data_IF_812122610302
#
_entry.id   IF_812122610302
#
_cell.length_a   1.000
_cell.length_b   1.000
_cell.length_c   1.000
_cell.angle_alpha   90.00
_cell.angle_beta   90.00
_cell.angle_gamma   90.00
#
_symmetry.space_group_name_H-M   'P 1'
#
loop_
_entity.id
_entity.type
_entity.pdbx_description
1 polymer ?
#
# COMPACT_ATOMS: atom_id res chain seq x y z
N UNK A 1 -26.23 19.64 32.83
CA UNK A 1 -25.14 19.26 32.90
C UNK A 1 -24.48 18.85 31.39
N UNK A 2 -23.21 20.36 31.32
CA UNK A 2 -22.73 19.76 29.67
C UNK A 2 -21.88 18.80 30.17
N UNK A 3 -21.98 17.91 29.08
CA UNK A 3 -21.22 16.49 29.36
C UNK A 3 -19.96 17.09 28.22
N UNK A 4 -18.63 17.55 29.45
CA UNK A 4 -17.43 17.65 28.63
C UNK A 4 -17.27 16.36 27.89
N UNK A 5 -16.27 16.64 26.46
CA UNK A 5 -16.59 16.13 25.37
C UNK A 5 -14.48 15.84 25.80
N UNK A 6 -14.23 15.24 26.23
CA UNK A 6 -12.71 15.04 26.82
C UNK A 6 -12.17 15.05 25.08
N UNK A 7 -11.12 16.06 25.16
CA UNK A 7 -10.22 15.71 24.18
C UNK A 7 -10.02 13.85 23.70
N UNK A 8 -10.44 13.70 22.78
CA UNK A 8 -9.61 12.24 21.75
C UNK A 8 -8.79 11.96 22.58
N UNK A 9 -7.82 11.38 23.15
CA UNK A 9 -6.55 10.71 23.58
C UNK A 9 -5.95 10.07 22.10
N UNK A 10 -5.23 10.49 22.24
CA UNK A 10 -3.93 9.68 21.08
C UNK A 10 -3.53 8.15 21.20
N UNK A 11 -3.70 7.46 20.24
CA UNK A 11 -3.34 5.93 20.16
C UNK A 11 -2.13 5.84 19.46
N UNK A 12 -0.84 5.92 20.40
CA UNK A 12 0.28 5.14 19.31
C UNK A 12 0.78 3.53 19.51
N UNK A 13 1.02 2.49 18.58
CA UNK A 13 1.21 1.75 18.49
C UNK A 13 2.99 1.83 18.39
N UNK A 14 3.46 0.69 19.07
CA UNK A 14 5.02 0.77 18.93
C UNK A 14 5.49 0.42 17.68
N UNK A 15 5.85 0.53 16.80
CA UNK A 15 5.83 0.10 15.28
C UNK A 15 7.36 0.10 14.85
N UNK A 16 8.13 -0.97 14.42
CA UNK A 16 9.90 -0.31 14.34
C UNK A 16 9.81 0.68 13.11
N UNK A 17 10.27 1.29 12.98
CA UNK A 17 10.57 1.98 11.60
C UNK A 17 11.71 1.26 10.85
N UNK A 18 11.83 0.62 9.65
CA UNK A 18 12.37 0.05 8.67
C UNK A 18 12.20 1.31 7.38
N UNK A 19 13.59 1.27 6.87
CA UNK A 19 13.75 2.35 5.32
C UNK A 19 13.68 1.23 4.63
N UNK A 20 12.83 1.85 3.74
CA UNK A 20 12.75 1.05 2.13
C UNK A 20 13.91 0.64 1.30
N UNK A 21 13.85 -0.56 1.04
CA UNK A 21 15.36 -1.04 0.35
C UNK A 21 15.52 -1.03 -0.75
N UNK A 22 14.56 -0.80 -1.51
CA UNK A 22 14.57 -0.52 -3.20
C UNK A 22 13.55 0.46 -3.28
N UNK A 23 13.49 0.95 -4.86
CA UNK A 23 12.65 2.29 -5.31
C UNK A 23 11.57 2.30 -5.40
N UNK A 24 10.70 1.11 -5.45
CA UNK A 24 9.68 1.26 -5.15
C UNK A 24 9.14 -0.48 -4.61
N UNK A 25 9.12 -0.04 -3.50
CA UNK A 25 8.56 -1.62 -2.37
C UNK A 25 8.12 -0.98 -0.99
N UNK A 26 7.45 0.24 -1.15
CA UNK A 26 7.15 1.01 0.01
C UNK A 26 6.25 -0.11 0.51
N UNK A 27 5.07 -0.69 -0.04
CA UNK A 27 4.29 -1.60 0.44
C UNK A 27 4.81 -2.82 0.77
N UNK A 28 6.02 -3.46 0.19
CA UNK A 28 6.54 -4.76 1.37
C UNK A 28 7.50 -3.92 2.82
N UNK A 29 7.67 -2.46 2.41
CA UNK A 29 8.43 -1.78 3.68
C UNK A 29 7.34 -1.74 4.67
N UNK A 30 5.89 -0.91 4.63
CA UNK A 30 4.81 -1.02 5.52
C UNK A 30 4.42 -2.18 5.63
N UNK A 31 3.97 -3.01 5.15
CA UNK A 31 4.06 -4.77 5.58
C UNK A 31 5.12 -5.33 6.57
N UNK A 32 6.24 -4.99 6.23
CA UNK A 32 7.21 -5.57 7.16
C UNK A 32 7.35 -4.50 8.71
N UNK A 33 6.98 -3.47 8.27
CA UNK A 33 6.41 -2.81 9.56
C UNK A 33 5.48 -3.50 10.47
N UNK A 34 4.61 -3.46 9.92
CA UNK A 34 3.01 -3.69 10.75
C UNK A 34 3.22 -5.47 10.84
N UNK A 35 3.97 -5.99 10.48
CA UNK A 35 4.04 -7.54 11.04
C UNK A 35 5.03 -7.98 11.98
N UNK A 36 6.23 -7.08 11.91
CA UNK A 36 7.25 -6.55 13.05
C UNK A 36 6.38 -6.17 14.32
N UNK A 37 5.40 -5.19 14.35
CA UNK A 37 4.73 -4.68 15.36
C UNK A 37 3.81 -6.09 16.38
N UNK A 38 3.87 -7.36 15.34
CA UNK A 38 3.24 -8.41 15.97
C UNK A 38 4.44 -9.08 15.89
N UNK A 39 5.45 -8.75 16.16
CA UNK A 39 6.60 -9.97 16.29
C UNK A 39 7.24 -10.83 14.81
N UNK A 40 6.90 -10.31 14.41
CA UNK A 40 6.77 -11.75 12.94
C UNK A 40 8.04 -10.96 12.29
N UNK A 41 9.31 -11.19 11.41
CA UNK A 41 10.46 -11.08 11.10
C UNK A 41 10.48 -10.84 9.67
N UNK A 42 10.52 -10.38 9.12
CA UNK A 42 10.74 -10.75 7.10
C UNK A 42 11.70 -9.67 6.78
N UNK A 43 12.17 -9.76 5.94
CA UNK A 43 12.75 -8.75 4.92
C UNK A 43 11.96 -8.56 3.54
N UNK A 44 11.91 -7.04 3.53
CA UNK A 44 11.43 -6.55 1.55
C UNK A 44 11.68 -7.43 0.97
N UNK A 45 12.58 -7.82 0.97
CA UNK A 45 13.16 -9.38 -0.43
C UNK A 45 12.18 -10.31 -0.16
N UNK A 46 12.62 -10.77 0.69
CA UNK A 46 11.14 -12.31 1.21
C UNK A 46 9.62 -12.11 1.08
N UNK A 47 9.45 -11.05 1.19
CA UNK A 47 7.85 -10.37 1.02
C UNK A 47 7.34 -10.19 -0.39
N UNK A 48 8.21 -9.49 -0.92
CA UNK A 48 8.07 -8.69 -2.48
C UNK A 48 7.86 -10.29 -3.31
N UNK A 49 8.92 -11.43 -2.64
CA UNK A 49 8.96 -12.31 -3.80
C UNK A 49 7.61 -13.17 -4.08
N UNK A 50 6.66 -12.80 -3.19
CA UNK A 50 5.28 -13.14 -3.32
C UNK A 50 4.39 -11.91 -3.95
N UNK A 51 4.33 -10.98 -4.65
CA UNK A 51 3.97 -9.84 -5.36
C UNK A 51 3.72 -10.23 -6.48
N UNK A 52 4.73 -11.05 -7.24
CA UNK A 52 4.83 -11.94 -8.77
C UNK A 52 5.12 -10.85 -9.92
N UNK A 53 6.25 -10.23 -10.06
CA UNK A 53 6.05 -8.90 -10.91
C UNK A 53 5.59 -9.04 -12.50
N UNK A 54 4.76 -8.29 -12.68
CA UNK A 54 4.40 -8.16 -14.32
C UNK A 54 5.15 -6.99 -14.70
N UNK A 55 6.39 -7.79 -15.80
CA UNK A 55 7.60 -7.05 -16.06
C UNK A 55 6.99 -6.58 -17.43
N UNK A 56 5.60 -6.60 -18.08
CA UNK A 56 5.47 -5.95 -19.25
C UNK A 56 5.08 -4.27 -19.08
N UNK A 57 5.41 -4.14 -20.84
CA UNK A 57 6.14 -2.24 -20.47
C UNK A 57 4.72 -1.91 -20.89
N UNK A 58 4.34 -0.85 -19.67
CA UNK A 58 3.27 -0.01 -20.18
C UNK A 58 3.47 0.50 -21.49
N UNK A 59 1.87 0.60 -22.29
CA UNK A 59 1.40 1.19 -23.22
C UNK A 59 1.26 2.74 -22.88
N UNK A 60 1.71 3.52 -23.79
CA UNK A 60 1.48 5.19 -23.55
C UNK A 60 0.57 5.96 -24.61
N UNK A 61 -0.33 6.49 -24.55
CA UNK A 61 -1.11 7.02 -25.65
C UNK A 61 -0.21 8.56 -25.70
N UNK A 62 -0.39 8.99 -27.22
CA UNK A 62 -0.03 10.10 -27.78
C UNK A 62 -0.01 11.40 -26.43
N UNK A 63 -1.02 11.77 -25.62
CA UNK A 63 -0.83 12.23 -24.36
C UNK A 63 -0.45 12.50 -23.19
N UNK A 64 0.61 10.96 -23.52
CA UNK A 64 1.86 10.49 -22.49
C UNK A 64 1.00 10.25 -21.58
N UNK A 65 -0.44 9.62 -21.36
CA UNK A 65 -0.83 9.14 -20.49
C UNK A 65 -0.76 7.28 -20.35
N UNK A 66 -0.25 6.68 -19.39
CA UNK A 66 -0.76 5.13 -19.50
C UNK A 66 -2.16 4.87 -19.90
N UNK A 67 -1.72 3.93 -21.13
CA UNK A 67 -3.80 3.51 -21.88
C UNK A 67 -3.76 1.69 -21.35
N UNK A 68 -2.44 1.54 -21.05
CA UNK A 68 -2.38 -0.30 -20.85
C UNK A 68 -1.33 -0.72 -20.03
N UNK A 69 -1.56 -1.18 -18.49
CA UNK A 69 0.03 -1.67 -18.30
C UNK A 69 -0.38 -2.94 -17.40
N UNK A 70 0.33 -3.62 -15.86
CA UNK A 70 -0.17 -4.76 -15.28
C UNK A 70 -1.43 -4.47 -14.56
N UNK A 71 -1.67 -5.24 -13.85
CA UNK A 71 -3.05 -5.42 -12.84
C UNK A 71 -2.88 -5.41 -11.30
N UNK A 72 -2.44 -3.88 -10.61
CA UNK A 72 -1.30 -4.03 -9.14
C UNK A 72 -2.53 -5.03 -8.16
N UNK A 73 -3.86 -5.14 -8.46
CA UNK A 73 -4.70 -5.58 -7.53
C UNK A 73 -3.99 -7.16 -7.68
N UNK A 74 -3.60 -7.94 -8.42
CA UNK A 74 -3.46 -9.28 -8.57
C UNK A 74 -1.73 -9.53 -8.81
N UNK A 75 -0.54 -8.45 -9.32
CA UNK A 75 0.58 -8.42 -8.69
C UNK A 75 1.39 -7.29 -8.97
N UNK A 76 2.89 -6.93 -8.31
CA UNK A 76 3.45 -5.81 -8.35
C UNK A 76 3.16 -5.53 -9.81
N UNK A 77 3.55 -4.10 -10.18
CA UNK A 77 3.32 -3.94 -11.62
C UNK A 77 4.97 -3.16 -11.77
N UNK A 78 5.63 -3.73 -13.03
CA UNK A 78 6.86 -3.74 -13.25
C UNK A 78 8.14 -3.91 -12.86
N UNK A 79 9.28 -3.08 -12.79
CA UNK A 79 10.41 -3.19 -11.66
C UNK A 79 10.27 -2.72 -10.44
N UNK A 80 10.45 -3.56 -9.32
CA UNK A 80 10.83 -2.76 -7.79
C UNK A 80 11.85 -1.79 -8.06
N UNK A 81 13.02 -1.78 -8.60
CA UNK A 81 13.97 -0.53 -8.78
C UNK A 81 13.65 -0.01 -10.11
N UNK A 82 12.91 0.38 -10.39
CA UNK A 82 12.06 1.35 -11.36
C UNK A 82 11.74 2.51 -10.76
N UNK A 83 10.89 3.05 -11.89
CA UNK A 83 10.38 4.86 -11.59
C UNK A 83 9.13 4.65 -11.82
N UNK A 84 8.20 4.92 -11.37
CA UNK A 84 6.46 5.41 -11.79
C UNK A 84 6.89 6.62 -12.40
N UNK A 85 7.44 7.78 -12.51
CA UNK A 85 7.15 8.71 -13.21
C UNK A 85 8.06 8.41 -14.33
N UNK A 86 9.44 7.42 -14.45
CA UNK A 86 9.43 6.52 -16.13
C UNK A 86 8.86 5.75 -16.38
N UNK A 87 7.88 4.94 -15.61
CA UNK A 87 6.87 4.04 -16.23
C UNK A 87 7.28 2.76 -16.66
N UNK A 88 8.23 2.44 -15.49
CA UNK A 88 9.48 1.54 -15.35
C UNK A 88 9.02 0.49 -14.18
N UNK A 89 8.27 1.06 -13.72
CA UNK A 89 7.83 0.39 -12.18
C UNK A 89 7.14 1.07 -11.82
N UNK A 90 5.96 0.77 -10.92
CA UNK A 90 4.89 1.25 -10.45
C UNK A 90 4.47 0.86 -8.70
N UNK A 91 4.10 -0.06 -8.48
CA UNK A 91 3.70 -0.74 -7.28
C UNK A 91 2.39 -1.71 -7.47
N UNK A 92 2.26 -2.20 -6.27
CA UNK A 92 0.87 -3.27 -5.73
C UNK A 92 -0.20 -2.66 -5.31
N UNK A 93 -1.55 -3.23 -5.16
CA UNK A 93 -2.50 -3.14 -4.10
C UNK A 93 -2.48 -3.92 -3.19
N UNK A 94 -3.83 -3.24 -2.37
CA UNK A 94 -4.30 -4.49 -0.83
C UNK A 94 -4.30 -5.60 -0.90
N UNK A 95 -4.53 -6.01 -2.24
CA UNK A 95 -5.66 -8.05 -2.23
C UNK A 95 -4.17 -8.56 -2.14
N UNK A 96 -3.16 -8.35 -2.63
CA UNK A 96 -1.71 -9.20 -2.69
C UNK A 96 -0.87 -8.74 -1.32
N UNK A 97 -0.92 -7.76 -1.04
CA UNK A 97 -0.17 -7.53 0.57
C UNK A 97 -0.56 -8.20 1.80
N UNK A 98 -2.73 -7.86 1.54
CA UNK A 98 -3.30 -8.73 2.58
C UNK A 98 -3.06 -10.52 2.51
N UNK A 99 -2.80 -10.82 1.36
CA UNK A 99 -2.84 -12.23 1.23
C UNK A 99 -1.48 -12.63 1.87
N UNK A 100 -0.46 -11.76 1.70
CA UNK A 100 1.51 -11.29 2.07
C UNK A 100 1.21 -11.85 3.54
N UNK A 101 0.09 -10.76 4.04
CA UNK A 101 0.00 -10.40 5.69
C UNK A 101 -0.10 -11.55 6.44
N UNK A 102 -1.65 -12.52 5.38
CA UNK A 102 -2.43 -13.39 6.08
C UNK A 102 -1.49 -14.99 5.97
N UNK A 103 -0.68 -15.24 4.80
CA UNK A 103 -0.03 -16.34 4.84
C UNK A 103 1.62 -16.38 5.88
N UNK A 104 1.62 -15.22 6.21
CA UNK A 104 3.22 -14.76 7.29
C UNK A 104 2.75 -14.32 8.40
N UNK A 105 1.45 -14.61 9.80
CA UNK A 105 1.18 -14.72 10.95
C UNK A 105 0.29 -13.87 11.17
N UNK A 106 -0.22 -13.53 9.94
CA UNK A 106 -1.69 -12.51 10.99
C UNK A 106 -2.59 -12.95 9.84
N UNK A 107 -3.27 -14.28 10.22
CA UNK A 107 -4.66 -14.76 9.16
C UNK A 107 -5.51 -14.33 9.75
N UNK A 108 -5.84 -13.35 10.37
CA UNK A 108 -7.26 -12.61 11.10
C UNK A 108 -6.93 -11.55 10.30
N UNK A 109 -6.03 -10.74 9.35
CA UNK A 109 -5.85 -9.79 8.78
C UNK A 109 -6.84 -9.69 7.80
N UNK A 110 -7.65 -8.32 7.59
CA UNK A 110 -8.78 -7.86 6.64
C UNK A 110 -8.31 -6.87 6.06
N UNK A 111 -8.80 -6.57 5.02
CA UNK A 111 -8.44 -5.40 4.23
C UNK A 111 -9.36 -4.84 2.64
N UNK A 112 -9.90 -3.68 2.18
CA UNK A 112 -10.62 -3.64 1.40
C UNK A 112 -10.28 -2.14 1.03
N UNK A 113 -11.14 -1.57 -0.21
CA UNK A 113 -11.02 -0.20 -0.43
C UNK A 113 -12.41 0.64 0.05
N UNK A 114 -12.58 1.72 0.03
CA UNK A 114 -13.68 2.40 0.39
C UNK A 114 -13.98 2.27 2.42
N UNK A 115 -12.79 1.72 2.89
CA UNK A 115 -13.25 1.90 4.44
C UNK A 115 -13.25 3.72 5.00
N UNK A 116 -14.07 3.97 5.76
CA UNK A 116 -13.86 5.25 6.35
C UNK A 116 -12.92 5.53 7.17
N UNK A 117 -12.84 6.48 6.74
CA UNK A 117 -11.45 6.82 8.37
C UNK A 117 -11.86 6.05 9.39
N UNK A 118 -13.21 6.79 9.93
CA UNK A 118 -13.54 5.89 11.64
C UNK A 118 -13.23 4.64 11.38
N UNK A 119 -13.33 3.72 10.16
CA UNK A 119 -12.93 2.69 10.83
C UNK A 119 -11.46 2.29 10.65
N UNK A 120 -10.74 3.18 10.15
CA UNK A 120 -9.34 3.17 10.50
C UNK A 120 -8.63 3.05 11.64
N UNK A 121 -9.83 4.20 11.95
CA UNK A 121 -9.33 4.50 13.61
C UNK A 121 -9.64 3.98 14.80
N UNK A 122 -10.52 3.29 14.03
CA UNK A 122 -11.54 2.47 15.52
C UNK A 122 -10.45 1.04 15.43
N UNK A 123 -9.53 1.19 14.66
CA UNK A 123 -8.15 -0.42 14.52
C UNK A 123 -7.02 0.10 15.34
N UNK A 124 -6.79 1.65 14.75
CA UNK A 124 -5.29 1.85 15.51
C UNK A 124 -5.75 2.43 17.12
N UNK A 125 -7.31 2.05 17.43
CA UNK A 125 -7.81 2.64 18.79
C UNK A 125 -7.80 1.21 19.52
N UNK A 126 -8.17 -0.08 18.53
CA UNK A 126 -7.66 -1.29 19.28
C UNK A 126 -6.25 -2.13 19.43
N UNK A 127 -5.21 -0.47 18.83
CA UNK A 127 -3.71 -1.17 18.41
C UNK A 127 -3.55 -2.11 17.52
N UNK A 128 -4.11 -2.18 16.63
CA UNK A 128 -3.86 -2.83 15.34
C UNK A 128 -3.37 -1.63 14.20
N UNK A 129 -1.76 -1.74 13.71
CA UNK A 129 -1.48 -0.87 12.81
C UNK A 129 -2.24 -1.49 11.31
N UNK A 130 -2.38 -0.44 10.66
CA UNK A 130 -3.04 -0.40 9.15
C UNK A 130 -2.11 0.38 8.05
N UNK A 131 -1.92 -0.51 7.53
CA UNK A 131 -1.27 -0.43 6.31
C UNK A 131 -2.61 0.45 5.36
N UNK A 132 -1.54 1.74 4.72
CA UNK A 132 -2.64 2.68 3.87
C UNK A 132 -1.92 3.09 2.17
N UNK A 133 -2.59 2.53 1.09
CA UNK A 133 -2.64 3.57 0.04
C UNK A 133 -2.50 5.21 0.20
N UNK A 134 -1.37 6.15 0.31
CA UNK A 134 -1.75 7.35 -0.08
C UNK A 134 -0.62 8.01 -1.32
N UNK A 135 -0.78 9.23 -1.53
CA UNK A 135 0.08 10.07 -2.25
C UNK A 135 1.22 10.52 -1.72
N UNK A 136 2.33 10.48 -1.56
CA UNK A 136 3.63 10.32 -1.48
C UNK A 136 3.66 11.88 -1.52
N UNK A 137 3.92 12.72 0.08
CA UNK A 137 4.15 14.08 0.58
C UNK A 137 3.00 14.06 1.07
N UNK A 138 1.56 13.43 0.84
CA UNK A 138 -0.16 13.31 1.37
C UNK A 138 -0.39 14.54 0.85
N UNK A 139 -0.14 13.80 -0.56
CA UNK A 139 -0.34 15.28 -1.93
C UNK A 139 -2.15 14.65 -2.32
N UNK A 140 -2.40 15.40 -3.13
CA UNK A 140 -3.80 15.52 -3.89
C UNK A 140 -3.81 15.62 -5.54
N UNK A 141 -2.84 14.41 -5.83
CA UNK A 141 -2.27 14.98 -7.60
C UNK A 141 -3.57 14.29 -8.50
N UNK A 142 -4.13 14.50 -9.53
CA UNK A 142 -5.02 14.32 -10.37
C UNK A 142 -4.52 12.76 -11.07
N UNK A 143 -5.88 12.06 -10.42
CA UNK A 143 -5.98 10.29 -10.78
C UNK A 143 -5.74 10.08 -12.17
N UNK A 144 -5.34 9.26 -13.07
CA UNK A 144 -5.49 8.63 -14.20
C UNK A 144 -6.48 7.74 -13.98
N UNK A 145 -6.40 6.74 -15.53
CA UNK A 145 -6.35 5.21 -15.83
C UNK A 145 -6.34 4.94 -16.52
N UNK A 146 -5.51 3.29 -16.68
CA UNK A 146 -5.38 2.40 -17.81
C UNK A 146 -6.05 1.49 -17.79
N UNK A 147 -6.24 0.65 -18.85
CA UNK A 147 -7.30 -0.67 -18.59
C UNK A 147 -5.50 -2.24 -18.65
N UNK A 148 -5.76 -2.79 -17.65
CA UNK A 148 -4.97 -3.92 -17.58
C UNK A 148 -5.07 -4.80 -18.49
N UNK A 149 -4.19 -5.92 -18.75
CA UNK A 149 -3.89 -6.92 -19.88
C UNK A 149 -5.06 -7.92 -19.58
N UNK A 150 -5.75 -8.00 -18.51
CA UNK A 150 -7.14 -8.48 -18.21
C UNK A 150 -8.76 -7.53 -18.29
N UNK A 151 -8.55 -6.95 -18.85
CA UNK A 151 -9.21 -5.92 -18.96
C UNK A 151 -9.82 -5.00 -18.11
N UNK A 152 -9.76 -5.51 -16.74
CA UNK A 152 -9.72 -4.54 -15.46
C UNK A 152 -9.11 -2.83 -15.62
N UNK A 153 -10.50 -2.00 -15.25
CA UNK A 153 -9.96 -0.97 -15.23
C UNK A 153 -9.35 -0.38 -13.90
N UNK A 154 -8.06 0.44 -13.91
CA UNK A 154 -7.34 0.65 -12.75
C UNK A 154 -6.99 1.80 -12.57
N UNK A 155 -7.46 2.37 -11.34
CA UNK A 155 -7.29 3.99 -10.93
C UNK A 155 -5.99 3.76 -10.50
N UNK A 156 -5.32 5.05 -11.20
CA UNK A 156 -3.54 5.21 -10.41
C UNK A 156 -3.09 7.05 -10.68
N UNK A 157 -2.03 6.88 -9.31
CA UNK A 157 -1.41 8.13 -9.42
C UNK A 157 0.56 7.64 -9.63
N UNK A 158 0.83 8.68 -10.43
CA UNK A 158 2.42 8.58 -10.39
C UNK A 158 2.98 8.93 -9.00
N UNK A 159 2.28 9.20 -7.95
CA UNK A 159 2.79 9.86 -6.83
C UNK A 159 1.88 8.76 -5.57
N UNK A 160 2.45 7.26 -5.95
CA UNK A 160 1.58 6.46 -5.27
C UNK A 160 2.34 5.85 -4.23
N UNK A 161 2.04 5.98 -2.66
CA UNK A 161 3.12 5.48 -1.98
C UNK A 161 1.98 4.42 -0.96
N UNK A 162 2.23 3.29 -0.03
CA UNK A 162 2.35 2.95 0.92
C UNK A 162 3.15 3.23 2.14
N UNK A 163 2.02 2.92 3.35
CA UNK A 163 2.50 3.47 5.00
C UNK A 163 1.85 2.32 5.65
N UNK A 164 2.49 2.16 6.95
CA UNK A 164 1.81 1.84 8.08
C UNK A 164 1.61 3.41 9.30
N UNK A 165 0.32 3.28 9.13
CA UNK A 165 -0.21 4.29 10.42
C UNK A 165 0.13 3.23 11.58
N UNK A 166 0.95 3.93 12.28
CA UNK A 166 0.66 3.74 13.91
C UNK A 166 -0.05 4.59 15.26
N UNK A 167 -0.82 5.13 14.35
CA UNK A 167 -1.70 6.22 15.84
C UNK A 167 -2.78 6.92 14.89
N UNK A 168 -3.26 6.99 16.15
CA UNK A 168 -4.23 8.43 15.65
C UNK A 168 -4.19 9.93 16.38
#
# INVERSE_FOLDING_TARGET
>A
ATRAVLPAGYVTIGVPVYRQTRALNCETGALQMGLAAYGRYYSQDALFAYENPDLRRALVGANGTVSQWGDPYTNFVGSVNGSETALTGYGVYYPVILSIARSHGLPNAYGGEGFSPATIYAELAARHPVEVWVEARWSRPRLGTWTAWDGRRIRYSLAEHAVTLSGV
#
